data_IF_647932547139
#
_entry.id   IF_647932547139
#
_cell.length_a   1.000
_cell.length_b   1.000
_cell.length_c   1.000
_cell.angle_alpha   90.00
_cell.angle_beta   90.00
_cell.angle_gamma   90.00
#
_symmetry.space_group_name_H-M   'P 1'
#
loop_
_entity.id
_entity.type
_entity.pdbx_description
1 polymer ?
#
# COMPACT_ATOMS: atom_id res chain seq x y z
N UNK A 1 20.15 -17.07 -3.27
CA UNK A 1 18.47 -16.47 -3.21
C UNK A 1 18.15 -16.75 -1.93
N UNK A 2 18.48 -17.29 -0.81
CA UNK A 2 17.88 -17.30 0.07
C UNK A 2 18.18 -15.75 1.18
N UNK A 3 19.14 -15.43 1.07
CA UNK A 3 19.14 -14.29 1.78
C UNK A 3 18.14 -12.97 1.50
N UNK A 4 18.00 -13.11 -0.51
CA UNK A 4 17.37 -12.45 -0.94
C UNK A 4 15.93 -12.59 -0.55
N UNK A 5 15.28 -14.30 -0.37
CA UNK A 5 14.34 -14.17 0.14
C UNK A 5 13.67 -14.02 1.40
N UNK A 6 14.83 -14.26 2.05
CA UNK A 6 15.00 -13.91 3.47
C UNK A 6 14.57 -12.38 3.93
N UNK A 7 14.96 -11.05 3.22
CA UNK A 7 15.01 -9.85 2.89
C UNK A 7 13.85 -10.20 2.50
N UNK A 8 12.88 -10.14 1.79
CA UNK A 8 11.62 -9.94 1.32
C UNK A 8 10.80 -10.34 2.33
N UNK A 9 11.07 -11.66 2.88
CA UNK A 9 10.13 -11.69 4.12
C UNK A 9 10.16 -10.92 5.34
N UNK A 10 11.73 -10.44 5.98
CA UNK A 10 11.86 -9.74 6.70
C UNK A 10 11.07 -8.25 6.90
N UNK A 11 11.45 -7.50 5.31
CA UNK A 11 10.67 -6.42 5.01
C UNK A 11 9.37 -6.10 4.72
N UNK A 12 8.74 -7.26 4.61
CA UNK A 12 6.97 -7.74 4.61
C UNK A 12 6.63 -7.71 6.44
N UNK A 13 7.72 -8.42 7.17
CA UNK A 13 7.10 -8.47 8.18
C UNK A 13 7.27 -7.22 8.89
N UNK A 14 8.28 -6.74 8.60
CA UNK A 14 8.40 -5.08 9.38
C UNK A 14 7.11 -4.38 9.06
N UNK A 15 6.68 -4.60 8.10
CA UNK A 15 5.65 -3.63 7.00
C UNK A 15 4.14 -4.25 7.99
N UNK A 16 4.30 -5.26 8.20
CA UNK A 16 2.67 -5.39 8.45
C UNK A 16 3.00 -5.65 9.95
N UNK A 17 4.01 -5.24 10.92
CA UNK A 17 4.03 -5.01 11.92
C UNK A 17 3.98 -3.25 12.41
N UNK A 18 3.87 -2.57 11.42
CA UNK A 18 3.99 -1.34 11.40
C UNK A 18 2.96 -0.76 11.18
N UNK A 19 2.13 -1.76 9.69
CA UNK A 19 1.06 -1.22 9.60
C UNK A 19 -0.24 -1.71 10.93
N UNK A 20 -0.26 -2.80 11.44
CA UNK A 20 -0.81 -3.49 12.21
C UNK A 20 -0.69 -2.24 13.64
N UNK A 21 0.11 -1.75 13.95
CA UNK A 21 0.65 -0.89 15.34
C UNK A 21 0.37 0.48 15.01
N UNK A 22 0.47 0.96 13.89
CA UNK A 22 -0.23 2.43 13.43
C UNK A 22 -1.62 2.70 13.02
N UNK A 23 -2.18 1.53 12.74
CA UNK A 23 -3.78 0.81 12.83
C UNK A 23 -4.22 0.75 13.99
N UNK A 24 -3.65 0.41 14.75
CA UNK A 24 -4.03 0.58 16.34
C UNK A 24 -4.29 1.41 16.88
N UNK A 25 -3.14 2.52 17.16
CA UNK A 25 -2.69 3.73 17.55
C UNK A 25 -3.73 4.52 17.05
N UNK A 26 -3.95 4.39 15.56
CA UNK A 26 -5.00 5.41 14.80
C UNK A 26 -6.62 5.15 14.98
N UNK A 27 -6.95 4.00 15.62
CA UNK A 27 -8.31 3.54 15.72
C UNK A 27 -9.14 4.25 15.77
N UNK A 28 -9.08 5.78 16.74
CA UNK A 28 -9.81 6.47 16.73
C UNK A 28 -10.19 7.39 15.94
N UNK A 29 -9.35 8.01 14.86
CA UNK A 29 -9.04 8.35 13.93
C UNK A 29 -10.12 7.52 12.62
N UNK A 30 -9.09 6.34 12.86
CA UNK A 30 -10.46 5.28 11.62
C UNK A 30 -11.38 5.08 11.86
N UNK A 31 -12.03 5.37 13.13
CA UNK A 31 -13.39 5.28 13.50
C UNK A 31 -14.01 6.92 13.08
N UNK A 32 -13.64 7.55 12.96
CA UNK A 32 -14.06 8.87 12.72
C UNK A 32 -14.30 9.17 11.26
N UNK A 33 -13.32 8.56 10.75
CA UNK A 33 -13.47 8.57 8.96
C UNK A 33 -14.44 7.67 8.53
N UNK A 34 -14.66 6.80 9.27
CA UNK A 34 -15.65 5.46 8.94
C UNK A 34 -17.18 6.42 8.93
N UNK A 35 -17.24 7.24 10.27
CA UNK A 35 -18.53 7.79 10.47
C UNK A 35 -18.80 9.14 9.62
N UNK A 36 -17.56 9.79 9.02
CA UNK A 36 -17.70 10.75 8.43
C UNK A 36 -18.04 10.43 7.43
N UNK A 37 -17.62 9.50 6.90
CA UNK A 37 -17.99 8.73 5.30
C UNK A 37 -18.98 7.62 5.31
N UNK A 38 -20.06 7.77 6.56
CA UNK A 38 -21.26 6.92 6.31
C UNK A 38 -22.27 7.68 6.10
N UNK A 39 -23.62 7.45 5.33
CA UNK A 39 -24.78 7.74 5.35
C UNK A 39 -25.43 8.12 6.82
N UNK A 40 -24.62 7.33 8.27
CA UNK A 40 -25.17 8.28 9.43
C UNK A 40 -24.63 9.59 9.50
N UNK A 41 -23.70 10.32 8.97
CA UNK A 41 -23.46 11.80 8.99
C UNK A 41 -23.80 12.45 7.91
N UNK A 42 -24.63 13.22 8.16
CA UNK A 42 -25.30 14.36 6.89
C UNK A 42 -25.59 15.71 7.27
N UNK A 43 -25.89 16.49 6.10
CA UNK A 43 -25.85 18.12 6.86
C UNK A 43 -24.15 18.74 7.24
N UNK A 44 -24.75 20.08 8.13
CA UNK A 44 -23.39 20.86 8.90
C UNK A 44 -22.82 19.70 9.73
N UNK A 45 -21.54 20.02 9.78
CA UNK A 45 -20.76 19.73 10.89
C UNK A 45 -20.69 18.64 11.03
N UNK A 46 -20.04 17.74 10.09
CA UNK A 46 -20.45 16.25 9.27
C UNK A 46 -19.08 16.00 10.41
N UNK A 47 -17.55 16.69 10.86
CA UNK A 47 -16.41 16.18 11.76
C UNK A 47 -17.11 15.65 13.22
N UNK A 48 -17.57 16.35 13.52
CA UNK A 48 -18.13 17.30 14.81
C UNK A 48 -18.99 16.36 15.07
N UNK A 49 -19.85 16.01 14.31
CA UNK A 49 -21.11 14.79 14.41
C UNK A 49 -20.46 13.21 14.34
N UNK A 50 -19.60 13.26 13.79
CA UNK A 50 -18.53 11.67 13.36
C UNK A 50 -17.47 11.50 14.99
N UNK A 51 -17.25 12.73 15.22
CA UNK A 51 -16.43 12.70 16.40
C UNK A 51 -17.13 12.48 17.83
N UNK A 52 -18.21 13.04 17.78
CA UNK A 52 -19.90 12.26 18.82
C UNK A 52 -19.45 10.98 18.95
N UNK A 53 -20.11 10.65 17.52
CA UNK A 53 -20.55 9.48 17.93
C UNK A 53 -19.60 8.51 18.09
N UNK A 54 -17.74 9.05 17.45
CA UNK A 54 -17.13 8.05 17.69
C UNK A 54 -16.63 7.44 19.48
N UNK A 55 -17.10 8.74 20.03
CA UNK A 55 -16.96 9.07 21.76
C UNK A 55 -18.25 8.49 22.13
N UNK A 56 -19.24 8.23 21.88
CA UNK A 56 -20.89 8.26 22.47
C UNK A 56 -20.50 7.13 23.70
N UNK A 57 -19.94 6.46 23.62
CA UNK A 57 -19.55 5.53 24.65
C UNK A 57 -18.11 4.87 25.64
N UNK A 58 -18.13 6.54 25.18
CA UNK A 58 -16.41 6.84 26.26
C UNK A 58 -15.18 6.78 25.50
N UNK A 59 -14.05 7.01 26.19
CA UNK A 59 -12.48 7.77 25.56
C UNK A 59 -12.24 6.44 24.76
N UNK A 60 -12.40 4.91 25.70
CA UNK A 60 -11.86 3.82 24.62
C UNK A 60 -13.13 2.83 23.67
N UNK A 61 -13.92 3.45 23.80
CA UNK A 61 -15.01 2.84 22.43
C UNK A 61 -14.70 2.19 21.50
N UNK A 62 -13.36 3.49 20.50
CA UNK A 62 -13.04 3.07 19.38
C UNK A 62 -12.14 2.10 19.32
N UNK A 63 -11.81 1.44 20.66
CA UNK A 63 -10.84 0.27 20.50
C UNK A 63 -11.85 -0.81 21.15
N UNK A 64 -13.37 -1.09 21.04
CA UNK A 64 -13.82 -2.06 21.37
C UNK A 64 -14.18 -3.20 20.13
N UNK A 65 -13.73 -2.24 19.28
CA UNK A 65 -13.73 -3.55 17.91
C UNK A 65 -13.03 -3.57 17.34
N UNK A 66 -11.26 -3.19 18.24
CA UNK A 66 -10.32 -3.90 17.38
C UNK A 66 -10.31 -5.53 18.32
N UNK A 67 -10.88 -6.25 17.59
CA UNK A 67 -10.46 -8.24 17.81
C UNK A 67 -8.90 -8.38 17.33
N UNK A 68 -8.46 -9.68 17.48
CA UNK A 68 -7.28 -10.70 17.10
C UNK A 68 -7.71 -10.55 15.70
N UNK A 69 -8.87 -11.25 15.22
CA UNK A 69 -8.95 -10.85 13.57
C UNK A 69 -8.60 -9.64 12.90
N UNK A 70 -8.84 -8.72 13.43
CA UNK A 70 -8.26 -7.47 13.22
C UNK A 70 -6.81 -6.49 13.44
N UNK A 71 -6.32 -7.04 14.47
CA UNK A 71 -4.78 -6.95 14.27
C UNK A 71 -4.26 -8.31 13.04
N UNK A 72 -4.89 -9.63 13.21
CA UNK A 72 -4.11 -10.22 12.11
C UNK A 72 -4.34 -10.12 10.79
N UNK A 73 -5.65 -9.20 10.31
CA UNK A 73 -5.71 -8.30 9.32
C UNK A 73 -4.92 -7.71 8.70
N UNK A 74 -4.86 -6.64 10.02
CA UNK A 74 -3.80 -5.34 9.42
C UNK A 74 -2.64 -5.86 9.43
N UNK A 75 -1.88 -6.83 10.26
CA UNK A 75 -0.87 -6.94 9.61
C UNK A 75 -0.54 -7.93 8.71
N UNK A 76 -1.63 -8.90 8.29
CA UNK A 76 -1.41 -9.20 6.42
C UNK A 76 -1.36 -8.22 5.43
N UNK A 77 -2.57 -7.59 5.78
CA UNK A 77 -2.68 -6.57 4.87
C UNK A 77 -1.23 -5.62 4.07
N UNK A 78 -0.57 -5.34 5.37
CA UNK A 78 0.50 -4.60 4.84
C UNK A 78 1.49 -5.32 4.85
N UNK A 79 1.54 -6.35 5.39
CA UNK A 79 2.91 -7.97 4.79
C UNK A 79 2.94 -8.04 3.69
N UNK A 80 1.31 -8.63 3.19
CA UNK A 80 1.01 -9.11 2.10
C UNK A 80 1.67 -8.14 0.69
N UNK A 81 0.91 -6.70 1.15
CA UNK A 81 1.39 -6.04 0.25
C UNK A 81 2.73 -5.76 -0.04
N UNK A 82 3.86 -5.52 0.93
CA UNK A 82 4.95 -5.17 0.86
C UNK A 82 5.35 -6.66 -0.31
N UNK A 83 4.78 -7.96 0.38
CA UNK A 83 5.49 -8.96 -0.36
C UNK A 83 5.52 -9.11 -1.54
N UNK A 84 4.15 -9.33 -2.28
CA UNK A 84 3.57 -9.26 -3.55
C UNK A 84 4.22 -8.16 -4.12
N UNK A 85 4.59 -7.24 -3.79
CA UNK A 85 5.27 -5.56 -4.36
C UNK A 85 6.88 -5.86 -4.82
N UNK A 86 7.43 -6.61 -3.80
CA UNK A 86 8.96 -6.45 -4.24
C UNK A 86 8.97 -8.32 -4.63
N UNK A 87 8.24 -8.98 -4.58
CA UNK A 87 8.43 -10.16 -5.31
C UNK A 87 8.03 -10.36 -6.85
N UNK A 88 7.35 -9.23 -7.05
CA UNK A 88 6.54 -8.87 -8.81
C UNK A 88 7.53 -7.92 -9.22
N UNK A 89 8.26 -6.87 -8.24
CA UNK A 89 9.12 -6.00 -8.55
C UNK A 89 10.11 -7.06 -9.10
N UNK A 90 10.85 -7.58 -8.28
CA UNK A 90 12.48 -8.45 -8.26
C UNK A 90 11.80 -9.53 -9.99
N UNK A 91 10.91 -10.29 -9.92
CA UNK A 91 10.77 -11.30 -10.96
C UNK A 91 10.62 -10.56 -12.24
N UNK A 92 9.72 -9.27 -12.20
CA UNK A 92 9.88 -8.68 -13.70
C UNK A 92 10.84 -7.97 -14.00
N UNK A 93 11.77 -7.27 -13.24
CA UNK A 93 12.98 -6.67 -13.36
C UNK A 93 14.09 -8.01 -13.63
N UNK A 94 14.06 -8.98 -13.40
CA UNK A 94 14.87 -9.91 -13.80
C UNK A 94 14.54 -10.84 -15.20
N UNK A 95 13.07 -10.42 -15.38
CA UNK A 95 12.63 -11.07 -16.69
C UNK A 95 12.50 -9.84 -17.92
N UNK A 96 12.51 -8.93 -17.68
CA UNK A 96 12.36 -7.94 -18.69
C UNK A 96 14.24 -7.57 -18.78
N UNK A 97 14.75 -7.39 -17.53
CA UNK A 97 16.52 -7.18 -17.75
C UNK A 97 16.66 -5.53 -17.71
N UNK A 98 15.72 -5.74 -16.39
CA UNK A 98 15.32 -4.31 -16.08
C UNK A 98 16.23 -3.61 -14.94
N UNK A 99 16.35 -2.46 -14.36
CA UNK A 99 16.51 -2.03 -12.95
C UNK A 99 15.02 -1.96 -12.14
N UNK A 100 15.18 -2.93 -10.51
CA UNK A 100 14.25 -2.75 -9.73
C UNK A 100 13.87 -1.41 -9.10
N UNK A 101 12.65 -1.06 -8.88
CA UNK A 101 12.59 0.34 -8.26
C UNK A 101 13.33 0.50 -6.70
N UNK A 102 13.49 1.99 -6.88
CA UNK A 102 14.29 2.73 -5.90
C UNK A 102 13.83 2.38 -4.45
N UNK A 103 15.01 1.94 -3.53
CA UNK A 103 14.72 1.42 -2.15
C UNK A 103 16.10 1.95 -1.34
N UNK A 104 15.92 2.32 -0.46
CA UNK A 104 16.73 2.31 0.65
C UNK A 104 17.60 3.57 0.26
N UNK A 105 19.11 3.15 0.65
CA UNK A 105 20.06 4.54 0.47
C UNK A 105 19.93 5.00 -0.70
N UNK A 106 19.28 3.91 -2.53
CA UNK A 106 19.25 4.56 -3.43
C UNK A 106 18.68 5.44 -3.67
N UNK A 107 17.41 6.13 -2.27
CA UNK A 107 16.97 7.86 -2.66
C UNK A 107 18.01 8.56 -2.16
N UNK A 108 19.02 8.83 -1.76
CA UNK A 108 19.70 9.45 -1.30
C UNK A 108 21.05 10.20 -1.71
N UNK A 109 21.34 8.46 -3.02
CA UNK A 109 21.72 9.08 -3.84
C UNK A 109 21.64 10.26 -4.84
N UNK A 110 22.57 10.75 -5.67
CA UNK A 110 22.37 11.79 -6.24
C UNK A 110 21.55 11.46 -7.77
N UNK A 111 21.14 11.44 -8.52
CA UNK A 111 20.73 11.19 -9.83
C UNK A 111 22.10 10.82 -10.66
N UNK A 112 22.25 9.57 -11.01
CA UNK A 112 23.36 9.28 -12.12
C UNK A 112 23.69 10.69 -13.42
N UNK A 113 24.50 11.67 -13.41
CA UNK A 113 24.83 12.63 -14.06
C UNK A 113 24.22 12.59 -15.67
N UNK A 114 24.58 11.61 -16.34
CA UNK A 114 24.88 10.62 -17.24
C UNK A 114 23.18 11.03 -17.72
N UNK A 115 22.40 11.62 -18.66
CA UNK A 115 21.23 12.19 -18.94
C UNK A 115 21.14 10.45 -19.86
N UNK A 116 20.13 10.32 -19.49
CA UNK A 116 19.51 8.80 -18.90
C UNK A 116 19.42 8.21 -20.41
N UNK A 117 20.65 7.70 -21.20
CA UNK A 117 20.90 7.27 -22.71
C UNK A 117 20.19 5.43 -22.76
N UNK A 118 19.41 5.43 -21.03
CA UNK A 118 18.46 4.21 -21.77
C UNK A 118 17.84 4.04 -22.42
N UNK A 119 18.14 2.89 -23.64
CA UNK A 119 17.04 3.01 -24.66
C UNK A 119 15.84 3.33 -24.53
N UNK A 120 15.12 3.42 -25.77
CA UNK A 120 13.19 3.72 -24.93
C UNK A 120 12.65 2.30 -24.62
N UNK A 121 13.14 1.57 -25.31
CA UNK A 121 12.58 0.19 -24.42
C UNK A 121 12.99 -0.02 -23.39
N UNK A 122 14.11 0.19 -22.74
CA UNK A 122 14.22 -0.14 -21.17
C UNK A 122 13.43 1.16 -20.13
N UNK A 123 12.93 2.36 -20.40
CA UNK A 123 11.47 3.20 -20.22
C UNK A 123 10.33 2.62 -20.21
N UNK A 124 10.22 1.89 -21.43
CA UNK A 124 9.28 1.51 -21.49
C UNK A 124 8.72 -0.34 -20.57
N UNK A 125 9.97 -0.78 -20.89
CA UNK A 125 9.55 -1.98 -19.90
C UNK A 125 9.56 -1.63 -18.18
N UNK A 126 10.42 -0.32 -17.97
CA UNK A 126 10.13 -0.13 -16.23
C UNK A 126 8.83 0.90 -16.25
N UNK A 127 8.50 1.73 -17.39
CA UNK A 127 6.79 1.93 -16.76
C UNK A 127 6.01 0.88 -16.84
N UNK A 128 6.04 0.14 -17.92
CA UNK A 128 5.01 -1.46 -17.90
C UNK A 128 4.76 -1.97 -16.29
N UNK A 129 6.25 -2.47 -15.61
CA UNK A 129 6.41 -2.91 -14.61
C UNK A 129 6.22 -2.28 -13.57
N UNK A 130 6.12 -1.04 -13.15
CA UNK A 130 6.16 0.04 -12.48
C UNK A 130 4.43 -0.10 -12.17
N UNK A 131 3.97 -0.12 -12.97
CA UNK A 131 2.20 -0.17 -13.17
C UNK A 131 1.54 -1.65 -12.92
N UNK A 132 2.49 -2.65 -13.14
CA UNK A 132 2.09 -4.13 -13.07
C UNK A 132 2.27 -4.40 -11.28
N UNK A 133 3.21 -3.64 -10.49
CA UNK A 133 3.60 -4.49 -9.84
C UNK A 133 2.81 -4.19 -8.47
N UNK A 134 2.54 -2.65 -8.63
CA UNK A 134 1.27 -2.02 -7.67
C UNK A 134 0.00 -2.77 -7.87
N UNK A 135 -0.55 -3.30 -8.72
CA UNK A 135 -2.15 -3.84 -9.45
C UNK A 135 -1.66 -5.09 -8.56
N UNK A 136 -0.98 -6.14 -9.16
CA UNK A 136 -0.62 -7.72 -8.57
C UNK A 136 -0.88 -6.84 -7.10
N UNK A 137 0.22 -6.51 -6.32
CA UNK A 137 -0.25 -5.67 -4.62
C UNK A 137 -0.93 -5.60 -4.59
N UNK A 138 -1.72 -4.30 -4.97
CA UNK A 138 -3.33 -3.79 -4.57
C UNK A 138 -4.03 -5.00 -4.58
N UNK A 139 -4.05 -5.82 -5.77
CA UNK A 139 -5.05 -6.88 -5.88
C UNK A 139 -5.58 -7.91 -5.04
N UNK A 140 -3.72 -8.52 -4.86
CA UNK A 140 -3.87 -9.43 -3.75
C UNK A 140 -4.27 -9.31 -2.22
N UNK A 141 -3.58 -8.01 -1.89
CA UNK A 141 -3.25 -7.05 -0.46
C UNK A 141 -5.24 -7.03 -0.70
N UNK A 142 -6.01 -6.50 -1.49
CA UNK A 142 -7.56 -6.88 -1.87
C UNK A 142 -8.39 -7.31 -1.08
N UNK A 143 -7.34 -9.35 -1.81
CA UNK A 143 -8.19 -10.47 -1.65
C UNK A 143 -7.99 -11.03 0.09
N UNK A 144 -6.99 -10.68 0.74
CA UNK A 144 -6.64 -10.80 2.46
C UNK A 144 -7.75 -9.78 3.05
N UNK A 145 -7.99 -8.45 2.60
CA UNK A 145 -8.01 -7.27 3.70
C UNK A 145 -9.55 -7.09 3.39
N UNK A 146 -9.97 -6.94 1.97
CA UNK A 146 -11.27 -6.55 1.85
C UNK A 146 -12.20 -7.19 3.16
N UNK A 147 -12.17 -8.79 2.94
CA UNK A 147 -13.35 -8.75 3.84
C UNK A 147 -13.69 -8.37 5.42
N UNK A 148 -12.37 -8.72 5.63
CA UNK A 148 -12.11 -7.70 6.84
C UNK A 148 -12.69 -6.14 7.42
N UNK A 149 -12.10 -5.75 6.36
CA UNK A 149 -12.67 -4.03 5.84
C UNK A 149 -13.88 -4.09 5.89
N UNK A 150 -15.01 -5.00 5.21
CA UNK A 150 -16.93 -5.27 4.85
C UNK A 150 -16.90 -5.19 6.55
N UNK A 151 -16.58 -6.59 7.43
CA UNK A 151 -17.03 -6.72 8.72
C UNK A 151 -16.76 -5.85 10.02
N UNK A 152 -15.53 -4.76 10.01
CA UNK A 152 -15.45 -3.29 10.53
C UNK A 152 -16.60 -2.33 10.19
N UNK A 153 -16.85 -2.19 8.85
CA UNK A 153 -17.99 -1.24 8.28
C UNK A 153 -19.18 -1.43 8.84
N UNK A 154 -19.81 -2.66 8.41
CA UNK A 154 -21.18 -3.12 8.75
C UNK A 154 -21.27 -3.97 9.99
N UNK A 155 -20.17 -4.57 10.82
CA UNK A 155 -20.21 -6.19 11.92
C UNK A 155 -20.29 -7.23 11.27
N UNK A 156 -20.43 -7.94 11.63
CA UNK A 156 -20.68 -9.62 11.50
C UNK A 156 -22.08 -10.02 11.03
N UNK A 157 -22.91 -8.98 11.85
CA UNK A 157 -24.70 -10.23 11.25
C UNK A 157 -24.79 -9.76 9.56
N UNK A 158 -24.57 -8.23 9.75
CA UNK A 158 -24.68 -7.39 7.84
C UNK A 158 -23.69 -8.13 7.15
N UNK A 159 -22.75 -8.34 7.42
CA UNK A 159 -22.05 -9.11 6.64
C UNK A 159 -22.31 -10.64 5.93
N UNK A 160 -22.65 -11.13 7.03
CA UNK A 160 -23.22 -12.50 6.91
C UNK A 160 -24.41 -12.13 5.96
N UNK A 161 -25.30 -11.69 6.09
CA UNK A 161 -26.35 -11.44 5.25
C UNK A 161 -26.62 -10.59 3.78
N UNK A 162 -24.74 -9.60 3.93
CA UNK A 162 -24.44 -9.68 2.15
C UNK A 162 -23.98 -10.86 1.43
N UNK A 163 -22.92 -11.32 2.17
CA UNK A 163 -22.43 -12.51 1.80
C UNK A 163 -23.61 -14.09 1.27
N UNK A 164 -24.26 -13.92 2.28
CA UNK A 164 -25.40 -14.75 2.09
C UNK A 164 -26.50 -14.60 0.29
N UNK A 165 -26.60 -13.30 0.47
CA UNK A 165 -27.59 -12.66 -0.85
C UNK A 165 -26.58 -12.49 -1.93
N UNK A 166 -25.08 -12.47 -1.73
CA UNK A 166 -24.09 -12.54 -3.14
C UNK A 166 -24.46 -14.09 -3.38
N UNK A 167 -25.13 -14.85 -3.34
CA UNK A 167 -25.07 -16.25 -3.69
C UNK A 167 -23.66 -16.41 -4.87
N UNK A 168 -22.12 -16.06 -4.24
CA UNK A 168 -20.39 -16.63 -4.93
C UNK A 168 -20.43 -17.54 -5.00
N UNK A 169 -19.87 -17.96 -6.37
CA UNK A 169 -18.90 -18.95 -6.27
C UNK A 169 -17.59 -18.78 -5.82
N UNK A 170 -16.77 -20.08 -5.85
CA UNK A 170 -15.17 -19.73 -5.12
C UNK A 170 -14.36 -18.69 -5.16
N UNK A 171 -14.26 -18.00 -6.19
CA UNK A 171 -13.84 -16.94 -7.08
C UNK A 171 -14.33 -15.76 -6.58
N UNK A 172 -15.19 -15.49 -6.71
CA UNK A 172 -15.88 -14.10 -5.78
C UNK A 172 -16.38 -14.25 -4.40
N UNK A 173 -16.44 -15.37 -4.00
CA UNK A 173 -15.47 -15.64 -2.38
C UNK A 173 -14.53 -15.40 -2.01
N UNK A 174 -13.88 -15.94 -2.46
CA UNK A 174 -12.07 -14.74 -1.92
C UNK A 174 -12.12 -13.60 -2.40
N UNK A 175 -12.66 -12.82 -4.12
CA UNK A 175 -12.56 -11.29 -3.51
C UNK A 175 -12.83 -10.49 -2.73
N UNK A 176 -13.98 -11.40 -2.22
CA UNK A 176 -14.47 -10.32 -1.12
C UNK A 176 -15.65 -9.34 -2.15
N UNK A 177 -16.36 -8.55 -1.79
CA UNK A 177 -17.94 -7.81 -1.81
C UNK A 177 -17.02 -6.53 -2.11
N UNK A 178 -17.69 -5.81 -3.29
CA UNK A 178 -16.90 -4.34 -3.92
C UNK A 178 -15.35 -4.77 -4.09
N UNK A 179 -15.23 -5.64 -4.66
CA UNK A 179 -13.26 -5.98 -4.27
C UNK A 179 -12.55 -4.94 -5.65
N UNK A 180 -13.36 -4.25 -7.04
CA UNK A 180 -12.35 -4.06 -7.65
C UNK A 180 -12.67 -2.05 -7.39
N UNK A 181 -13.96 -1.79 -6.74
CA UNK A 181 -12.79 -0.24 -5.85
C UNK A 181 -12.11 -0.25 -4.99
N UNK A 182 -12.07 -1.66 -4.01
CA UNK A 182 -11.11 -1.91 -2.97
C UNK A 182 -9.25 -2.13 -3.56
N UNK A 183 -9.34 -2.92 -4.91
CA UNK A 183 -7.86 -3.32 -5.62
C UNK A 183 -7.60 -1.80 -5.86
N UNK A 184 -8.38 -1.25 -6.67
CA UNK A 184 -8.20 0.01 -7.44
C UNK A 184 -7.62 1.13 -6.31
N UNK A 185 -8.27 1.17 -5.26
CA UNK A 185 -7.73 2.15 -4.49
C UNK A 185 -6.15 1.49 -3.66
N UNK A 186 -6.03 0.33 -3.20
CA UNK A 186 -5.02 -0.53 -2.58
C UNK A 186 -3.70 -0.13 -4.04
N UNK A 187 -4.27 -0.09 -4.77
CA UNK A 187 -3.24 -0.19 -6.03
C UNK A 187 -2.69 1.09 -6.23
N UNK A 188 -3.15 2.32 -6.10
CA UNK A 188 -2.79 3.75 -5.70
C UNK A 188 -2.33 4.05 -4.47
N UNK A 189 -2.48 3.08 -3.55
CA UNK A 189 -2.13 3.09 -2.15
C UNK A 189 -0.61 2.64 -2.44
N UNK A 190 -0.33 1.49 -3.09
CA UNK A 190 0.68 0.37 -3.66
C UNK A 190 1.67 1.92 -4.32
N UNK A 191 1.17 1.86 -5.54
CA UNK A 191 1.88 2.71 -6.64
C UNK A 191 2.89 4.13 -5.67
N UNK A 192 1.86 4.52 -5.20
CA UNK A 192 2.16 6.00 -4.43
C UNK A 192 3.51 5.93 -3.62
N UNK A 193 3.42 4.41 -2.91
CA UNK A 193 4.15 4.48 -1.19
C UNK A 193 5.73 3.96 -2.12
N UNK A 194 5.20 2.62 -3.38
CA UNK A 194 6.47 2.06 -3.62
C UNK A 194 6.98 2.52 -4.75
N UNK A 195 6.46 3.10 -5.51
CA UNK A 195 6.81 3.98 -6.92
C UNK A 195 7.06 5.22 -7.28
N UNK A 196 5.83 5.74 -7.18
CA UNK A 196 5.86 7.30 -7.34
C UNK A 196 6.67 8.15 -6.01
N UNK A 197 6.25 8.08 -4.81
CA UNK A 197 6.97 8.79 -3.69
C UNK A 197 8.80 8.48 -3.78
N UNK A 198 9.21 7.12 -4.22
CA UNK A 198 10.30 6.92 -4.49
C UNK A 198 11.23 7.28 -5.25
N UNK A 199 10.58 7.70 -6.55
CA UNK A 199 10.86 7.52 -7.55
C UNK A 199 11.05 9.47 -7.69
N UNK A 200 9.79 10.48 -7.58
CA UNK A 200 10.44 11.82 -7.67
C UNK A 200 10.78 12.17 -6.75
N UNK A 201 11.26 11.97 -5.12
CA UNK A 201 11.98 12.15 -4.32
C UNK A 201 13.83 11.82 -4.44
N UNK A 202 13.53 10.88 -5.38
CA UNK A 202 15.01 10.66 -5.69
C UNK A 202 15.46 11.45 -7.00
N UNK A 203 14.65 11.78 -8.03
CA UNK A 203 14.75 12.24 -9.10
C UNK A 203 14.33 13.55 -9.49
N UNK A 204 13.47 14.62 -8.34
CA UNK A 204 13.47 15.85 -8.48
C UNK A 204 13.08 16.29 -6.71
N UNK A 205 13.38 15.48 -6.34
CA UNK A 205 14.02 16.55 -4.45
C UNK A 205 14.89 17.26 -4.96
N UNK A 206 15.73 18.24 -4.66
CA UNK A 206 16.98 19.01 -4.18
C UNK A 206 17.63 17.91 -3.17
N UNK A 207 19.09 17.71 -4.35
CA UNK A 207 19.56 16.69 -3.84
C UNK A 207 20.12 16.93 -2.00
N UNK A 208 21.05 18.53 -2.03
CA UNK A 208 21.28 19.21 -0.99
C UNK A 208 20.33 19.05 -0.04
N UNK A 209 19.11 18.96 0.28
CA UNK A 209 18.04 18.77 0.97
C UNK A 209 17.77 17.53 1.11
N UNK A 210 18.09 16.40 0.85
CA UNK A 210 18.02 14.90 0.93
C UNK A 210 17.80 14.97 2.39
N UNK A 211 17.26 14.05 3.34
CA UNK A 211 17.46 13.51 4.39
C UNK A 211 16.45 12.84 4.77
N UNK A 212 16.74 11.82 5.87
CA UNK A 212 15.24 11.02 6.36
C UNK A 212 14.05 11.30 6.52
N UNK A 213 14.49 12.94 7.46
CA UNK A 213 13.60 13.95 7.48
C UNK A 213 12.65 14.35 6.82
N UNK A 214 13.53 14.50 5.60
CA UNK A 214 12.73 15.55 4.40
C UNK A 214 11.86 14.00 3.80
N UNK A 215 12.49 12.91 3.70
CA UNK A 215 11.34 11.96 3.13
C UNK A 215 10.51 11.21 3.57
N UNK A 216 10.33 11.72 5.32
CA UNK A 216 9.50 11.46 6.12
C UNK A 216 8.11 12.61 5.39
N UNK A 217 8.91 13.45 5.39
CA UNK A 217 7.47 14.64 5.04
C UNK A 217 7.09 15.01 3.54
N UNK A 218 8.34 14.38 2.60
CA UNK A 218 7.66 14.44 1.26
C UNK A 218 6.91 12.98 1.22
N UNK A 219 7.14 12.03 1.56
CA UNK A 219 6.15 10.69 1.68
C UNK A 219 5.40 11.05 2.45
N UNK A 220 5.08 11.95 3.83
CA UNK A 220 3.90 12.26 4.02
C UNK A 220 2.88 12.85 3.10
N UNK A 221 3.80 14.06 2.48
CA UNK A 221 2.90 14.99 1.48
C UNK A 221 2.52 14.08 0.20
N UNK A 222 3.13 13.23 -0.58
CA UNK A 222 2.94 12.31 -2.21
C UNK A 222 1.46 11.74 -1.79
N UNK A 223 2.13 10.91 -0.56
CA UNK A 223 1.01 9.53 -0.43
C UNK A 223 -0.11 10.41 0.28
N UNK A 224 -0.21 11.54 1.00
CA UNK A 224 -1.29 11.74 1.43
C UNK A 224 -2.16 13.00 0.71
N UNK A 225 -1.33 13.88 0.01
CA UNK A 225 -2.27 14.24 -0.69
C UNK A 225 -2.83 14.10 -2.35
N UNK A 226 -1.44 13.48 -2.94
CA UNK A 226 -1.82 13.04 -4.15
C UNK A 226 -2.69 11.50 -4.29
N UNK A 227 -1.86 10.79 -3.15
CA UNK A 227 -2.26 9.17 -3.27
C UNK A 227 -3.35 9.00 -2.19
N UNK A 228 -4.34 9.84 -1.60
CA UNK A 228 -5.17 9.61 -0.68
C UNK A 228 -6.53 10.27 -1.70
N UNK A 229 -6.21 11.27 -2.05
CA UNK A 229 -7.45 12.00 -2.97
C UNK A 229 -8.19 11.26 -4.04
N UNK A 230 -7.59 10.61 -4.81
CA UNK A 230 -7.71 9.48 -5.64
C UNK A 230 -8.50 8.36 -4.63
N UNK A 231 -7.58 7.66 -4.04
CA UNK A 231 -7.72 6.43 -2.50
C UNK A 231 -9.66 7.15 -2.12
N UNK A 232 -9.67 7.97 -1.82
CA UNK A 232 -11.03 9.04 -1.18
C UNK A 232 -12.28 8.33 -1.92
N UNK A 233 -11.93 8.97 -3.06
CA UNK A 233 -13.30 9.14 -4.06
C UNK A 233 -13.27 7.58 -4.46
N UNK A 234 -12.23 6.34 -4.54
CA UNK A 234 -12.54 5.20 -4.47
C UNK A 234 -13.26 4.39 -3.21
N UNK A 235 -12.97 4.68 -1.73
CA UNK A 235 -13.24 4.50 -0.79
C UNK A 235 -14.83 4.83 -0.46
N UNK A 236 -15.19 6.09 -1.17
CA UNK A 236 -16.63 6.47 -1.00
C UNK A 236 -17.49 5.43 -2.29
N UNK A 237 -16.75 5.31 -3.15
CA UNK A 237 -17.46 4.42 -4.21
C UNK A 237 -17.18 3.08 -3.74
N UNK A 238 -16.44 2.25 -3.60
CA UNK A 238 -16.43 0.89 -2.47
C UNK A 238 -17.58 0.61 -1.28
N UNK A 239 -17.94 1.85 -0.41
CA UNK A 239 -18.70 1.79 0.19
C UNK A 239 -20.35 2.18 -0.17
N UNK A 240 -20.42 2.54 -1.23
CA UNK A 240 -21.84 2.89 -1.94
C UNK A 240 -22.39 1.75 -2.54
N UNK A 241 -21.31 1.09 -3.05
CA UNK A 241 -21.42 -0.14 -3.64
C UNK A 241 -21.52 -1.27 -2.87
N UNK A 242 -21.01 -1.18 -1.79
CA UNK A 242 -21.60 -2.36 0.09
C UNK A 242 -23.24 -1.90 -0.12
N UNK A 243 -23.35 -0.81 -0.32
CA UNK A 243 -24.86 -0.63 0.24
C UNK A 243 -25.43 -0.97 -0.67
N UNK A 244 -25.31 -0.70 -2.26
CA UNK A 244 -25.87 -1.28 -3.01
C UNK A 244 -25.81 -2.89 -3.30
N UNK A 245 -24.81 -3.16 -2.93
CA UNK A 245 -24.47 -4.88 -2.92
C UNK A 245 -25.57 -5.23 -1.76
N UNK A 246 -25.69 -4.44 -0.65
CA UNK A 246 -26.83 -5.26 0.15
C UNK A 246 -27.61 -4.61 0.44
N UNK A 247 -28.58 -4.22 -0.49
CA UNK A 247 -29.54 -3.68 -0.99
C UNK A 247 -30.41 -4.52 -2.09
N UNK A 248 -29.65 -4.65 -3.12
CA UNK A 248 -30.04 -5.14 -4.43
C UNK A 248 -29.45 -6.47 -4.71
N UNK A 249 -28.43 -7.47 -3.81
CA UNK A 249 -27.62 -8.56 -3.79
C UNK A 249 -26.63 -8.43 -5.57
N UNK A 250 -26.88 -7.46 -6.14
CA UNK A 250 -25.93 -7.13 -7.44
C UNK A 250 -24.50 -5.83 -6.93
N UNK A 251 -23.33 -5.42 -7.54
CA UNK A 251 -23.02 -4.19 -7.68
C UNK A 251 -22.65 -4.18 -9.13
N UNK A 252 -23.44 -2.81 -8.89
CA UNK A 252 -23.23 -2.18 -10.57
C UNK A 252 -22.46 -0.48 -9.91
N UNK A 253 -20.90 -0.39 -10.40
CA UNK A 253 -20.27 0.58 -10.09
C UNK A 253 -20.70 1.90 -10.97
N UNK A 254 -21.51 1.50 -12.43
CA UNK A 254 -21.90 3.07 -13.17
C UNK A 254 -23.47 3.44 -11.98
N UNK A 255 -24.22 2.46 -11.59
CA UNK A 255 -25.85 2.78 -10.45
C UNK A 255 -25.16 3.61 -9.27
N UNK A 256 -24.14 3.01 -8.60
CA UNK A 256 -23.41 3.73 -7.51
C UNK A 256 -23.14 5.30 -8.06
N UNK A 257 -22.27 5.51 -8.77
CA UNK A 257 -21.98 6.64 -9.57
C UNK A 257 -23.07 7.51 -9.76
N UNK A 258 -23.82 6.98 -10.47
CA UNK A 258 -24.91 7.80 -11.23
C UNK A 258 -26.14 8.31 -9.97
N UNK A 259 -26.03 6.96 -8.84
CA UNK A 259 -27.08 7.68 -7.82
C UNK A 259 -26.49 8.14 -6.83
N UNK A 260 -25.64 8.19 -6.27
CA UNK A 260 -24.53 9.21 -5.62
C UNK A 260 -24.50 10.84 -6.37
N UNK A 261 -23.70 11.16 -7.50
CA UNK A 261 -24.10 12.53 -8.30
C UNK A 261 -25.39 13.24 -8.01
N UNK A 262 -26.66 11.63 -8.47
CA UNK A 262 -28.08 12.69 -8.43
C UNK A 262 -28.36 12.60 -6.95
N UNK A 263 -28.20 12.11 -6.15
CA UNK A 263 -28.70 12.10 -4.80
C UNK A 263 -27.85 13.78 -3.69
N UNK A 264 -26.56 14.03 -4.27
CA UNK A 264 -25.21 14.12 -3.27
C UNK A 264 -24.32 15.31 -4.14
N UNK A 265 -24.34 14.90 -5.81
CA UNK A 265 -23.42 15.82 -6.13
C UNK A 265 -22.53 15.39 -6.31
N UNK A 266 -21.32 16.23 -6.38
CA UNK A 266 -19.75 15.86 -5.69
C UNK A 266 -19.60 15.22 -4.58
N UNK A 267 -20.24 15.90 -3.53
CA UNK A 267 -20.26 15.51 -2.06
C UNK A 267 -20.71 14.38 -1.97
N UNK A 268 -21.15 13.54 -2.95
CA UNK A 268 -21.58 12.08 -2.49
C UNK A 268 -19.84 11.67 -2.41
N UNK A 269 -19.06 11.98 -3.25
CA UNK A 269 -17.27 11.30 -3.30
C UNK A 269 -16.80 12.02 -2.53
N UNK A 270 -17.01 13.55 -2.19
CA UNK A 270 -15.63 14.32 -1.99
C UNK A 270 -16.60 15.36 -0.94
N UNK A 271 -16.01 15.90 0.06
CA UNK A 271 -16.15 16.98 1.74
C UNK A 271 -14.88 17.22 1.50
N UNK A 272 -15.17 18.45 2.39
CA UNK A 272 -13.92 18.71 2.98
C UNK A 272 -13.39 17.55 4.61
N UNK A 273 -14.76 17.36 5.13
CA UNK A 273 -14.60 16.47 6.16
C UNK A 273 -14.37 15.15 5.96
N UNK A 274 -15.14 14.40 4.92
CA UNK A 274 -14.67 13.12 4.04
C UNK A 274 -13.07 13.17 3.77
N UNK A 275 -12.44 14.47 3.23
CA UNK A 275 -11.01 14.43 2.75
C UNK A 275 -10.30 14.56 4.12
N UNK A 276 -10.35 15.01 5.02
CA UNK A 276 -9.91 15.98 6.65
C UNK A 276 -9.67 14.16 6.88
N UNK A 277 -10.97 13.63 7.31
CA UNK A 277 -10.67 12.60 8.32
C UNK A 277 -10.12 11.63 7.85
N UNK A 278 -10.25 11.37 6.35
CA UNK A 278 -9.43 10.26 5.70
C UNK A 278 -8.01 10.58 5.62
N UNK A 279 -7.73 11.65 5.43
CA UNK A 279 -6.34 12.29 4.81
C UNK A 279 -5.68 11.66 6.60
N UNK A 280 -6.33 12.51 7.85
CA UNK A 280 -5.86 11.74 9.20
C UNK A 280 -5.54 10.64 9.75
N UNK A 281 -6.52 9.81 9.12
CA UNK A 281 -6.80 8.30 9.24
C UNK A 281 -5.49 7.27 8.28
N UNK A 282 -5.45 7.83 7.24
CA UNK A 282 -4.33 7.18 6.71
C UNK A 282 -3.00 7.90 6.44
N UNK A 283 -2.59 9.23 7.30
CA UNK A 283 -1.73 9.40 7.13
C UNK A 283 -0.36 8.99 7.83
N UNK A 284 -0.33 8.59 8.87
CA UNK A 284 0.28 8.29 9.94
C UNK A 284 0.68 6.31 9.16
N UNK A 285 -0.45 5.50 8.68
CA UNK A 285 0.12 4.19 8.49
C UNK A 285 0.88 4.29 7.02
N UNK A 286 0.23 5.09 5.95
CA UNK A 286 0.72 5.11 4.93
C UNK A 286 1.34 6.22 4.22
N UNK A 287 1.22 7.45 4.94
CA UNK A 287 1.80 8.75 4.36
C UNK A 287 3.50 8.24 5.17
N UNK A 288 3.65 7.48 6.48
CA UNK A 288 5.24 7.23 6.70
C UNK A 288 5.36 6.22 5.86
N UNK A 289 5.09 5.24 5.55
CA UNK A 289 5.18 4.18 4.73
C UNK A 289 6.20 4.18 3.65
N UNK A 290 6.94 4.84 3.04
CA UNK A 290 8.26 5.25 2.35
C UNK A 290 9.29 5.63 3.31
N UNK A 291 9.14 6.10 4.25
CA UNK A 291 10.17 6.72 5.38
C UNK A 291 10.03 5.13 5.82
N UNK A 292 9.34 4.98 6.13
CA UNK A 292 9.90 3.30 7.39
C UNK A 292 10.20 2.46 6.11
N UNK A 293 9.65 2.15 5.10
CA UNK A 293 10.29 0.82 4.54
C UNK A 293 11.47 1.34 3.86
N UNK A 294 11.56 2.56 3.29
CA UNK A 294 13.35 2.95 2.92
C UNK A 294 14.84 3.29 3.93
N UNK A 295 14.02 3.48 5.04
CA UNK A 295 14.91 3.89 6.47
C UNK A 295 14.95 3.28 7.78
N UNK A 296 14.28 2.27 8.00
CA UNK A 296 13.68 2.24 9.33
C UNK A 296 13.91 0.37 8.69
N UNK A 297 13.55 -0.54 7.98
CA UNK A 297 13.45 -1.52 7.46
C UNK A 297 15.32 -1.75 7.19
N UNK A 298 15.93 -0.83 6.05
CA UNK A 298 17.57 -1.21 5.87
C UNK A 298 18.34 -1.53 7.24
N UNK A 299 18.08 -0.71 8.10
CA UNK A 299 18.81 -1.07 9.25
C UNK A 299 18.98 -2.02 10.05
N UNK A 300 17.93 -3.47 9.43
CA UNK A 300 17.77 -4.37 10.42
C UNK A 300 18.03 -5.52 9.25
N UNK A 301 18.61 -4.80 8.23
CA UNK A 301 19.01 -5.98 7.06
C UNK A 301 20.23 -6.36 6.93
N UNK A 302 21.62 -5.64 7.87
CA UNK A 302 22.80 -6.92 7.97
C UNK A 302 22.87 -7.59 9.12
N UNK A 303 21.99 -8.06 10.13
CA UNK A 303 21.93 -8.84 10.83
C UNK A 303 21.13 -10.06 9.88
N UNK A 304 19.91 -9.96 9.25
CA UNK A 304 19.43 -10.78 8.65
C UNK A 304 20.25 -11.46 7.52
N UNK A 305 20.85 -10.73 6.33
CA UNK A 305 21.61 -11.31 5.51
C UNK A 305 22.62 -12.02 6.47
N UNK A 306 22.94 -11.86 7.05
CA UNK A 306 24.59 -12.39 8.11
C UNK A 306 23.71 -14.07 8.39
N UNK A 307 21.93 -13.97 9.08
CA UNK A 307 21.79 -14.84 9.79
C UNK A 307 21.78 -16.16 8.64
N UNK A 308 21.35 -15.64 7.26
CA UNK A 308 20.69 -16.10 5.99
C UNK A 308 21.76 -16.79 5.52
N UNK A 309 22.94 -16.08 5.63
CA UNK A 309 24.52 -17.01 4.94
C UNK A 309 24.74 -17.66 5.50
N UNK A 310 24.74 -17.79 7.04
CA UNK A 310 25.04 -18.65 7.49
C UNK A 310 24.06 -20.08 7.49
N UNK A 311 22.73 -19.82 7.52
CA UNK A 311 21.83 -20.96 7.30
C UNK A 311 22.46 -21.52 5.23
N UNK A 312 22.83 -20.77 4.64
CA UNK A 312 23.09 -21.62 3.57
C UNK A 312 24.60 -22.16 3.80
N UNK A 313 25.40 -21.62 4.40
CA UNK A 313 26.93 -22.19 4.49
C UNK A 313 26.46 -23.23 5.19
N UNK A 314 25.74 -23.48 6.27
CA UNK A 314 25.68 -25.14 7.06
C UNK A 314 24.87 -25.63 6.21
N UNK A 315 23.73 -25.46 4.68
CA UNK A 315 23.02 -26.19 4.47
C UNK A 315 23.67 -26.69 3.32
N UNK A 316 25.52 -26.31 3.11
CA UNK A 316 26.44 -26.90 1.85
C UNK A 316 25.81 -26.59 0.52
N UNK A 317 25.24 -25.19 0.80
CA UNK A 317 24.60 -25.00 -0.95
C UNK A 317 25.49 -24.24 -1.51
N UNK A 318 26.60 -24.85 -2.59
CA UNK A 318 27.42 -24.42 -2.93
C UNK A 318 27.33 -23.46 -3.79
N UNK A 319 27.60 -22.06 -3.88
CA UNK A 319 27.35 -21.17 -4.59
C UNK A 319 27.16 -21.11 -6.19
N UNK A 320 26.43 -21.48 -6.93
CA UNK A 320 25.91 -22.14 -7.71
C UNK A 320 27.13 -20.27 -8.78
N UNK A 321 27.81 -20.61 -9.20
CA UNK A 321 28.82 -19.72 -10.49
C UNK A 321 27.28 -18.85 -10.75
N UNK A 322 27.33 -17.60 -11.06
CA UNK A 322 26.30 -16.67 -11.94
C UNK A 322 26.17 -16.99 -13.19
N UNK A 323 24.91 -17.13 -13.74
CA UNK A 323 25.29 -17.69 -15.50
C UNK A 323 25.81 -16.95 -15.87
N UNK A 324 26.51 -17.27 -16.94
CA UNK A 324 27.19 -16.32 -17.89
C UNK A 324 26.35 -15.07 -18.49
N UNK A 325 25.16 -15.19 -18.49
CA UNK A 325 24.18 -14.14 -18.72
C UNK A 325 24.48 -12.73 -17.43
N UNK A 326 24.40 -13.34 -16.43
CA UNK A 326 24.35 -12.41 -15.17
C UNK A 326 25.81 -12.00 -15.16
N UNK A 327 26.74 -12.39 -15.34
CA UNK A 327 28.07 -12.54 -15.13
C UNK A 327 28.23 -11.55 -16.17
N UNK A 328 27.67 -11.44 -17.57
CA UNK A 328 27.84 -10.59 -18.61
C UNK A 328 27.46 -9.29 -17.98
N UNK A 329 26.20 -9.27 -17.93
CA UNK A 329 25.76 -7.93 -17.08
C UNK A 329 25.90 -7.22 -15.99
N UNK A 330 26.81 -7.55 -15.28
CA UNK A 330 27.11 -7.12 -13.77
C UNK A 330 29.01 -6.67 -14.38
N UNK A 331 29.44 -7.22 -15.62
CA UNK A 331 30.56 -7.07 -16.23
C UNK A 331 29.89 -5.69 -16.66
N UNK A 332 29.22 -5.57 -17.55
CA UNK A 332 28.73 -4.26 -17.98
C UNK A 332 28.26 -2.66 -17.33
N UNK A 333 28.03 -2.92 -16.11
CA UNK A 333 27.95 -2.30 -14.77
C UNK A 333 28.56 -1.87 -14.12
N UNK A 334 30.09 -1.93 -14.02
CA UNK A 334 31.55 -1.16 -13.32
C UNK A 334 32.38 -0.58 -14.71
N UNK A 335 32.47 0.32 -14.55
CA UNK A 335 33.27 1.14 -14.85
C UNK A 335 34.64 0.75 -14.68
N UNK A 336 35.30 0.10 -15.19
CA UNK A 336 36.94 0.14 -14.74
C UNK A 336 37.46 1.31 -15.19
N UNK A 337 37.40 2.20 -14.14
CA UNK A 337 38.72 3.63 -13.74
C UNK A 337 38.68 3.92 -12.83
N UNK A 338 39.17 3.41 -11.85
CA UNK A 338 39.61 3.77 -10.49
C UNK A 338 41.11 3.98 -10.50
N UNK A 339 42.35 4.97 -11.24
CA UNK A 339 43.88 4.63 -10.54
C UNK A 339 44.09 4.50 -9.11
N UNK A 340 45.27 3.70 -8.74
CA UNK A 340 45.55 3.14 -7.50
C UNK A 340 46.21 4.75 -6.99
N UNK A 341 45.24 4.90 -5.69
CA UNK A 341 46.29 5.77 -4.35
C UNK A 341 47.05 5.04 -3.43
#
# INVERSE_FOLDING_TARGET
RCATSALVVYRSAGLGLWGAALRYIGMPLEKIALYANSSQVTGTGQLTQAVRLTFQDGAFAPYRVVGRASIVAWFLQYSVMGFVFQSVDNLLSSALGCKQCYYGPQLMEAPSKAGSTAPPSEVALFGLKTAIAPILAGSIESGVANRAEVQRYYGLDKFSQIEARRGAGVLSRACGPAFAANASRNAIMSATSFVLTPTLYRLYFPQEMKSHTTLFWFGLGMNIFAGNVVAITLQALWGRTLDQLALHGSVSYRAAVQQGLRTEGAAAFFTPAKWFSRVLMNAPAQGTLPWFYNEVLPLGEGPVRRAAQLVDDARGVKKRKPSPLVQRLTEQSIPSSLPPS
#
